data_IF_164695647825
#
_entry.id   IF_164695647825
#
_cell.length_a   1.000
_cell.length_b   1.000
_cell.length_c   1.000
_cell.angle_alpha   90.00
_cell.angle_beta   90.00
_cell.angle_gamma   90.00
#
_symmetry.space_group_name_H-M   'P 1'
#
loop_
_entity.id
_entity.type
_entity.pdbx_description
1 polymer ?
#
# COMPACT_ATOMS: atom_id res chain seq x y z
N UNK A 1 0.79 -4.90 3.69
CA UNK A 1 0.80 -5.27 4.92
C UNK A 1 0.67 -6.88 5.30
N UNK A 2 -0.22 -6.86 4.77
CA UNK A 2 -0.73 -8.63 5.35
C UNK A 2 -0.15 -9.62 4.67
N UNK A 3 0.05 -9.25 3.04
CA UNK A 3 0.94 -10.34 2.43
C UNK A 3 2.40 -10.47 2.97
N UNK A 4 3.04 -9.62 3.62
CA UNK A 4 4.29 -9.32 4.13
C UNK A 4 4.52 -10.40 5.86
N UNK A 5 3.48 -10.20 6.39
CA UNK A 5 2.78 -10.44 8.05
C UNK A 5 2.96 -12.21 7.17
N UNK A 6 2.24 -12.81 6.09
CA UNK A 6 2.10 -14.10 5.55
C UNK A 6 3.26 -14.52 5.59
N UNK A 7 3.98 -14.35 4.68
CA UNK A 7 5.01 -14.74 3.98
C UNK A 7 5.98 -14.79 4.83
N UNK A 8 6.72 -13.88 6.14
CA UNK A 8 7.36 -14.16 6.98
C UNK A 8 7.23 -14.96 8.13
N UNK A 9 5.91 -15.74 7.89
CA UNK A 9 5.54 -16.27 9.39
C UNK A 9 5.68 -18.01 8.14
N UNK A 10 5.42 -17.66 7.25
CA UNK A 10 4.66 -18.87 6.42
C UNK A 10 5.45 -19.01 5.12
N UNK A 11 6.83 -18.70 4.58
CA UNK A 11 7.54 -18.39 4.34
C UNK A 11 7.70 -20.09 2.78
N UNK A 12 7.42 -21.13 3.37
CA UNK A 12 7.54 -22.38 2.96
C UNK A 12 5.83 -22.48 1.71
N UNK A 13 5.29 -21.71 1.92
CA UNK A 13 3.74 -21.81 1.34
C UNK A 13 3.86 -20.66 0.21
N UNK A 14 4.98 -20.15 0.20
CA UNK A 14 4.68 -18.75 -0.64
C UNK A 14 6.10 -18.88 -2.03
N UNK A 15 5.22 -18.86 -3.06
CA UNK A 15 6.86 -18.89 -4.27
C UNK A 15 7.28 -18.08 -4.28
N UNK A 16 6.16 -16.90 -4.90
CA UNK A 16 7.31 -14.73 -4.80
C UNK A 16 6.17 -13.98 -4.39
N UNK A 17 6.37 -12.87 -3.78
CA UNK A 17 6.02 -11.88 -3.50
C UNK A 17 5.90 -10.85 -4.12
N UNK A 18 4.43 -9.68 -4.43
CA UNK A 18 4.32 -8.45 -5.11
C UNK A 18 4.19 -7.66 -3.60
N UNK A 19 4.41 -6.51 -4.10
CA UNK A 19 4.54 -5.10 -3.45
C UNK A 19 4.28 -4.35 -4.07
N UNK A 20 3.24 -3.44 -3.70
CA UNK A 20 2.54 -2.13 -4.90
C UNK A 20 2.19 -1.11 -4.21
N UNK A 21 3.08 -0.35 -4.23
CA UNK A 21 3.68 1.50 -3.00
C UNK A 21 2.48 1.57 -1.97
N UNK A 22 2.90 0.06 -1.40
CA UNK A 22 2.75 0.49 0.54
C UNK A 22 3.97 -0.01 1.42
N UNK A 23 4.12 0.99 1.96
CA UNK A 23 4.61 1.08 3.14
C UNK A 23 4.74 0.01 4.26
N UNK A 24 5.75 -0.71 4.50
CA UNK A 24 6.26 -1.91 5.83
C UNK A 24 6.52 -1.05 6.95
N UNK A 25 5.26 -0.87 8.10
CA UNK A 25 5.71 -0.05 8.97
C UNK A 25 6.93 -1.16 9.92
N UNK A 26 7.40 -0.02 10.75
CA UNK A 26 8.57 -0.94 11.73
C UNK A 26 10.20 -0.96 10.41
N UNK A 27 9.75 -1.12 9.88
CA UNK A 27 10.81 -1.41 8.95
C UNK A 27 11.95 -0.03 7.94
N UNK A 28 12.84 -0.08 8.15
CA UNK A 28 13.56 1.19 8.33
C UNK A 28 13.37 2.20 8.58
N UNK A 29 13.43 3.72 8.09
CA UNK A 29 13.41 4.72 8.32
C UNK A 29 11.15 4.98 8.55
N UNK A 30 11.11 4.37 9.14
CA UNK A 30 9.33 4.02 9.92
C UNK A 30 9.02 5.14 10.36
N UNK A 31 9.67 5.88 11.23
CA UNK A 31 9.61 6.46 12.23
C UNK A 31 9.19 8.24 11.26
N UNK A 32 10.20 8.67 10.63
CA UNK A 32 10.04 9.57 9.07
C UNK A 32 8.66 9.57 8.44
N UNK A 33 7.84 8.14 7.67
CA UNK A 33 7.00 7.86 6.48
C UNK A 33 6.01 8.19 8.31
N UNK A 34 5.80 7.87 9.25
CA UNK A 34 4.78 7.66 10.62
C UNK A 34 4.10 8.74 10.94
N UNK A 35 5.43 10.32 10.81
CA UNK A 35 5.53 12.00 11.11
C UNK A 35 4.95 12.22 9.97
N UNK A 36 4.71 12.01 8.23
CA UNK A 36 4.49 12.90 7.58
C UNK A 36 3.25 13.35 7.62
N UNK A 37 3.05 14.60 7.59
CA UNK A 37 1.69 15.27 7.60
C UNK A 37 1.09 15.20 6.51
N UNK A 38 1.07 14.61 4.98
CA UNK A 38 0.55 14.24 4.62
C UNK A 38 -0.26 12.87 4.12
N UNK A 39 0.49 12.08 5.09
CA UNK A 39 -0.07 10.64 5.52
C UNK A 39 -0.98 10.61 6.71
N UNK A 40 -1.81 11.77 7.62
CA UNK A 40 -2.91 12.29 8.82
C UNK A 40 -3.56 10.85 8.63
N UNK A 41 -4.31 10.42 7.58
CA UNK A 41 -4.95 9.50 7.70
C UNK A 41 -4.43 7.98 8.35
N UNK A 42 -3.03 7.91 8.72
CA UNK A 42 -2.77 7.31 9.50
C UNK A 42 -2.94 7.15 10.88
N UNK A 43 -3.06 8.38 11.25
CA UNK A 43 -3.67 8.54 12.55
C UNK A 43 -5.27 8.63 13.00
N UNK A 44 -6.14 8.78 11.54
CA UNK A 44 -7.32 9.19 11.91
C UNK A 44 -8.11 7.67 11.76
N UNK A 45 -8.26 7.82 13.14
CA UNK A 45 -9.34 6.49 13.29
C UNK A 45 -10.18 6.20 14.43
N UNK A 46 -10.80 5.56 14.97
CA UNK A 46 -11.76 5.12 16.33
C UNK A 46 -13.25 5.70 16.15
N UNK A 47 -13.91 5.83 16.76
CA UNK A 47 -15.53 6.51 17.09
C UNK A 47 -15.68 7.80 16.87
N UNK A 48 -14.95 8.76 16.79
CA UNK A 48 -15.12 10.44 16.33
C UNK A 48 -14.74 10.07 14.66
N UNK A 49 -13.73 9.56 14.35
CA UNK A 49 -13.48 9.70 12.68
C UNK A 49 -14.67 9.29 12.16
N UNK A 50 -14.77 7.88 12.71
CA UNK A 50 -16.44 7.19 11.93
C UNK A 50 -17.34 8.24 12.06
N UNK A 51 -18.10 8.69 12.86
CA UNK A 51 -19.18 9.86 12.98
C UNK A 51 -18.75 10.66 12.55
N UNK A 52 -17.70 11.34 11.91
CA UNK A 52 -17.33 12.86 11.22
C UNK A 52 -17.37 12.21 9.68
N UNK A 53 -16.90 11.40 8.97
CA UNK A 53 -17.02 10.48 7.93
C UNK A 53 -18.24 9.96 7.71
N UNK A 54 -19.38 9.47 8.40
CA UNK A 54 -20.54 9.08 7.85
C UNK A 54 -21.51 9.61 7.27
N UNK A 55 -21.56 9.07 5.95
CA UNK A 55 -22.29 10.01 5.22
C UNK A 55 -21.48 10.65 4.31
N UNK A 56 -20.02 10.68 4.57
CA UNK A 56 -18.80 11.80 3.40
C UNK A 56 -17.83 11.24 3.05
N UNK A 57 -18.25 9.74 3.42
CA UNK A 57 -17.42 8.55 2.43
C UNK A 57 -16.87 9.09 1.36
N UNK A 58 -16.87 9.54 0.13
CA UNK A 58 -16.69 10.56 -0.73
C UNK A 58 -15.84 11.44 -0.72
N UNK A 59 -15.97 12.50 0.35
CA UNK A 59 -15.29 13.35 0.86
C UNK A 59 -13.98 13.08 1.49
N UNK A 60 -13.69 12.21 2.02
CA UNK A 60 -13.00 11.61 2.62
C UNK A 60 -11.69 10.57 1.59
N UNK A 61 -12.63 10.42 0.99
CA UNK A 61 -11.53 9.19 -0.24
C UNK A 61 -11.52 10.52 -1.57
N UNK A 62 -11.70 11.56 -1.51
CA UNK A 62 -10.96 12.44 -1.91
C UNK A 62 -9.62 12.97 -1.88
N UNK A 63 -9.48 12.89 -0.39
CA UNK A 63 -7.87 12.89 -0.40
C UNK A 63 -6.78 11.92 -0.73
N UNK A 64 -7.28 10.43 -0.83
CA UNK A 64 -6.28 9.45 -1.29
C UNK A 64 -6.29 9.53 -3.20
N UNK A 65 -7.76 10.07 -3.44
CA UNK A 65 -7.82 9.75 -5.14
C UNK A 65 -6.95 11.85 -5.88
N UNK A 66 -7.44 12.44 -5.10
CA UNK A 66 -6.60 13.60 -5.55
C UNK A 66 -4.90 13.78 -4.69
N UNK A 67 -5.00 13.72 -3.77
CA UNK A 67 -3.55 13.77 -3.11
C UNK A 67 -2.27 12.51 -3.48
N UNK A 68 -2.77 11.38 -3.89
CA UNK A 68 -1.12 10.55 -3.63
C UNK A 68 -1.41 10.29 -5.67
N UNK A 69 -2.47 10.44 -6.34
CA UNK A 69 -2.77 10.51 -7.83
C UNK A 69 -1.21 11.34 -8.16
N UNK A 70 -0.94 10.69 -9.79
CA UNK A 70 -0.23 11.76 -10.78
C UNK A 70 -0.87 12.82 -10.87
N UNK A 71 -2.12 12.63 -11.42
CA UNK A 71 -3.06 13.06 -12.41
C UNK A 71 -4.25 13.52 -11.30
N UNK A 72 -4.67 14.03 -10.45
CA UNK A 72 -5.55 14.25 -9.66
C UNK A 72 -7.38 14.27 -10.80
N UNK A 73 -6.96 14.45 -11.97
CA UNK A 73 -8.61 14.47 -12.29
C UNK A 73 -8.83 13.36 -13.34
N UNK A 74 -8.16 12.62 -13.82
CA UNK A 74 -8.09 11.61 -14.84
C UNK A 74 -6.99 10.42 -14.30
N UNK A 75 -6.75 10.27 -13.15
CA UNK A 75 -5.78 8.87 -12.26
C UNK A 75 -7.03 7.64 -11.79
N UNK A 76 -8.01 8.25 -11.26
CA UNK A 76 -9.30 7.33 -11.02
C UNK A 76 -10.67 8.36 -11.54
N UNK A 77 -11.21 7.23 -12.49
CA UNK A 77 -12.16 7.97 -13.04
C UNK A 77 -13.80 7.64 -12.33
N UNK A 78 -14.62 8.99 -12.24
CA UNK A 78 -15.49 9.25 -11.92
C UNK A 78 -16.91 8.00 -11.10
N UNK A 79 -16.87 7.05 -12.24
CA UNK A 79 -17.50 6.07 -11.47
C UNK A 79 -16.99 5.18 -10.55
N UNK A 80 -15.98 5.22 -10.60
CA UNK A 80 -14.75 4.55 -9.69
C UNK A 80 -14.91 4.88 -8.35
N UNK A 81 -14.64 6.19 -8.52
CA UNK A 81 -14.78 7.16 -7.09
C UNK A 81 -16.51 7.17 -6.56
N UNK A 82 -17.33 6.69 -7.02
CA UNK A 82 -18.88 6.37 -6.72
C UNK A 82 -18.50 4.88 -6.16
N UNK A 83 -18.21 3.78 -6.90
CA UNK A 83 -18.21 2.44 -6.58
C UNK A 83 -17.56 2.74 -5.23
N UNK A 84 -16.28 3.08 -4.91
CA UNK A 84 -15.46 2.70 -4.09
C UNK A 84 -16.51 3.78 -2.61
N UNK A 85 -16.87 4.91 -2.90
CA UNK A 85 -17.27 5.64 -2.00
C UNK A 85 -18.64 5.11 -0.91
N UNK A 86 -19.73 4.02 -2.52
CA UNK A 86 -20.76 3.22 -1.87
C UNK A 86 -20.44 2.31 -1.41
N UNK A 87 -19.57 1.68 -1.83
CA UNK A 87 -18.72 0.65 -0.91
C UNK A 87 -18.51 0.60 0.25
N UNK A 88 -18.04 1.81 0.87
CA UNK A 88 -17.39 1.93 2.03
C UNK A 88 -18.68 2.91 2.82
N UNK A 89 -19.62 3.53 2.62
CA UNK A 89 -20.92 3.58 3.09
C UNK A 89 -21.08 2.45 3.49
N UNK A 90 -21.08 1.00 3.62
CA UNK A 90 -22.38 0.17 3.69
C UNK A 90 -21.81 -0.15 4.92
N UNK A 91 -22.85 -1.26 6.09
CA UNK A 91 -22.44 -0.93 7.19
C UNK A 91 -21.10 -1.95 7.85
N UNK A 92 -20.42 -0.61 8.76
CA UNK A 92 -18.92 -1.61 8.83
C UNK A 92 -17.58 -1.44 8.21
N UNK A 93 -18.27 -0.82 7.04
CA UNK A 93 -16.84 -0.92 6.03
C UNK A 93 -15.44 -0.02 6.04
N UNK A 94 -16.29 1.30 6.37
CA UNK A 94 -15.89 2.21 6.73
C UNK A 94 -14.58 1.90 8.31
N UNK A 95 -15.54 1.37 8.98
CA UNK A 95 -14.68 0.94 10.70
C UNK A 95 -13.43 -0.18 10.13
N UNK A 96 -13.83 -1.32 8.78
CA UNK A 96 -12.71 -1.68 8.82
C UNK A 96 -11.59 -1.44 8.13
N UNK A 97 -11.90 -0.28 7.30
CA UNK A 97 -10.77 0.45 6.32
C UNK A 97 -9.90 0.93 7.94
N UNK A 98 -10.88 1.93 9.15
CA UNK A 98 -9.93 2.57 9.38
C UNK A 98 -9.33 1.32 10.66
N UNK A 99 -9.48 0.18 10.86
CA UNK A 99 -9.07 -0.85 11.77
C UNK A 99 -7.33 -1.10 11.04
N UNK A 100 -7.37 -1.15 9.57
CA UNK A 100 -6.14 -1.53 8.96
C UNK A 100 -4.74 -0.06 9.84
N UNK A 101 -5.31 0.67 9.96
CA UNK A 101 -4.56 1.99 10.08
C UNK A 101 -3.97 2.39 11.84
N UNK A 102 -5.48 1.75 12.52
CA UNK A 102 -4.94 1.58 13.66
C UNK A 102 -4.09 0.62 14.22
N UNK A 103 -3.81 -0.78 13.21
CA UNK A 103 -2.93 -1.79 13.61
C UNK A 103 -1.28 -1.01 13.26
N UNK A 104 -1.15 -0.15 12.68
CA UNK A 104 0.14 0.04 11.72
C UNK A 104 0.97 0.33 13.61
N UNK A 105 0.98 0.13 14.76
CA UNK A 105 1.78 0.27 15.87
C UNK A 105 2.03 -1.03 16.21
N UNK A 106 1.53 -1.69 15.80
CA UNK A 106 1.26 -2.89 16.68
C UNK A 106 2.13 -4.01 15.26
N UNK A 107 1.52 -3.57 13.86
CA UNK A 107 2.37 -4.21 12.74
C UNK A 107 4.03 -3.76 12.21
N UNK A 108 3.98 -2.33 12.88
CA UNK A 108 5.44 -1.57 13.05
C UNK A 108 6.82 -2.60 14.08
N UNK A 109 5.97 -3.13 15.39
CA UNK A 109 6.62 -3.98 16.27
C UNK A 109 6.44 -5.55 15.64
N UNK A 110 5.74 -5.96 15.23
CA UNK A 110 5.79 -7.48 14.44
C UNK A 110 6.75 -7.65 13.29
N UNK A 111 6.49 -6.66 12.65
CA UNK A 111 7.22 -6.03 11.19
C UNK A 111 9.06 -6.13 11.75
N UNK A 112 8.96 -5.63 12.75
CA UNK A 112 10.44 -5.11 12.83
C UNK A 112 11.71 -6.39 12.96
N UNK A 113 10.61 -7.12 14.03
CA UNK A 113 11.07 -8.30 14.55
C UNK A 113 11.18 -9.43 12.95
N UNK A 114 10.16 -9.58 12.14
CA UNK A 114 10.16 -9.94 11.23
C UNK A 114 11.33 -10.13 10.48
N UNK A 115 11.69 -8.55 10.30
CA UNK A 115 13.06 -8.09 9.52
C UNK A 115 14.08 -8.65 9.70
N UNK A 116 14.52 -9.38 10.94
CA UNK A 116 15.51 -9.91 11.64
C UNK A 116 16.37 -11.07 10.81
N UNK A 117 14.90 -11.85 9.88
CA UNK A 117 16.06 -12.65 9.23
C UNK A 117 14.63 -12.56 7.80
N UNK A 118 15.97 -11.79 6.92
CA UNK A 118 15.52 -11.91 5.94
C UNK A 118 14.52 -12.77 4.91
N UNK A 119 13.48 -12.35 4.21
CA UNK A 119 13.19 -13.26 2.95
C UNK A 119 14.31 -14.13 1.69
N UNK A 120 13.96 -14.90 1.00
CA UNK A 120 15.26 -15.36 0.11
C UNK A 120 13.93 -15.56 -0.73
N UNK A 121 12.88 -15.83 -0.65
CA UNK A 121 11.68 -15.86 -2.30
C UNK A 121 12.07 -14.75 -3.27
N UNK A 122 11.77 -14.56 -4.86
CA UNK A 122 11.38 -13.60 -5.62
C UNK A 122 10.45 -12.87 -5.01
N UNK A 123 11.03 -11.56 -4.94
CA UNK A 123 9.99 -9.97 -4.83
C UNK A 123 9.95 -9.22 -5.62
N UNK A 124 8.74 -9.12 -6.07
CA UNK A 124 8.71 -7.77 -6.83
C UNK A 124 7.76 -6.69 -6.13
N UNK A 125 8.83 -5.42 -6.29
CA UNK A 125 8.12 -4.37 -5.61
C UNK A 125 7.90 -3.66 -6.87
N UNK A 126 6.67 -2.64 -7.23
CA UNK A 126 6.04 -1.38 -7.88
C UNK A 126 5.79 -0.47 -7.25
N UNK A 127 6.22 0.41 -7.87
CA UNK A 127 6.20 1.81 -7.14
C UNK A 127 6.31 2.78 -7.86
N UNK A 128 5.09 4.12 -7.90
CA UNK A 128 5.10 5.61 -8.92
C UNK A 128 5.84 6.66 -8.37
N UNK A 129 6.71 6.71 -9.56
CA UNK A 129 7.59 7.98 -9.64
C UNK A 129 7.35 8.72 -8.42
N UNK A 130 5.75 9.43 -8.64
CA UNK A 130 5.33 10.43 -7.57
C UNK A 130 4.74 10.26 -6.64
N UNK A 131 5.11 8.78 -6.16
CA UNK A 131 4.57 8.73 -4.71
C UNK A 131 5.77 8.01 -4.29
N UNK A 132 6.13 6.57 -3.69
CA UNK A 132 6.74 6.25 -2.53
C UNK A 132 8.27 6.52 -3.44
N UNK A 133 8.62 6.12 -5.19
CA UNK A 133 9.90 5.63 -5.67
C UNK A 133 10.60 4.72 -5.51
N UNK A 134 12.12 4.84 -5.12
CA UNK A 134 12.92 4.39 -4.87
C UNK A 134 12.45 3.44 -3.37
N UNK A 135 12.27 4.79 -2.53
CA UNK A 135 12.36 4.55 -1.19
C UNK A 135 11.52 2.79 -0.98
N UNK A 136 10.76 2.73 -1.05
CA UNK A 136 9.75 1.51 -0.89
C UNK A 136 10.93 0.02 -1.57
N UNK A 137 11.57 0.63 -2.81
CA UNK A 137 12.75 -0.24 -3.10
C UNK A 137 13.26 -1.06 -2.00
N UNK A 138 14.06 0.08 -1.52
CA UNK A 138 15.45 0.11 -0.79
C UNK A 138 14.49 -0.60 0.86
N UNK A 139 13.29 -0.21 1.26
CA UNK A 139 12.46 -0.44 2.14
C UNK A 139 12.58 -2.21 2.00
N UNK A 140 12.18 -2.47 0.98
CA UNK A 140 12.07 -4.17 0.42
C UNK A 140 13.25 -4.54 0.47
N UNK A 141 14.54 -4.52 0.24
CA UNK A 141 15.73 -4.67 0.33
C UNK A 141 16.23 -4.84 2.14
N UNK A 142 15.56 -4.25 2.81
CA UNK A 142 15.42 -4.78 4.27
C UNK A 142 15.27 -5.92 4.80
N UNK A 143 14.26 -6.33 4.06
CA UNK A 143 13.45 -7.21 4.46
C UNK A 143 13.69 -8.51 3.72
N UNK A 144 14.27 -8.83 2.33
CA UNK A 144 14.49 -9.75 1.74
C UNK A 144 15.75 -9.63 0.95
N UNK A 145 16.63 -10.74 0.31
CA UNK A 145 17.28 -10.67 -0.25
C UNK A 145 17.29 -10.66 -1.89
N UNK A 146 16.06 -10.81 -2.57
CA UNK A 146 15.76 -10.96 -3.76
C UNK A 146 14.88 -10.36 -4.25
N UNK A 147 15.02 -8.80 -3.74
CA UNK A 147 14.07 -7.83 -4.37
C UNK A 147 14.27 -7.68 -6.11
N UNK A 148 13.15 -7.48 -6.54
CA UNK A 148 13.06 -6.59 -7.96
C UNK A 148 12.42 -5.63 -8.12
N UNK A 149 12.93 -4.33 -8.22
CA UNK A 149 12.23 -3.39 -8.09
C UNK A 149 11.85 -2.27 -9.59
N UNK A 150 10.71 -2.19 -9.76
CA UNK A 150 10.59 -1.50 -10.59
C UNK A 150 9.33 0.20 -10.54
N UNK A 151 9.88 0.98 -10.82
CA UNK A 151 9.07 2.42 -10.49
C UNK A 151 8.56 2.95 -12.09
N UNK A 152 7.05 3.02 -11.75
CA UNK A 152 6.55 3.34 -13.17
C UNK A 152 6.38 4.90 -13.00
N UNK A 153 6.75 5.19 -14.13
CA UNK A 153 7.42 6.60 -14.40
C UNK A 153 6.24 7.75 -14.63
N UNK A 154 6.22 8.98 -14.05
CA UNK A 154 5.20 10.13 -14.27
C UNK A 154 3.98 9.26 -13.22
N UNK A 155 3.88 8.27 -12.67
CA UNK A 155 2.48 7.73 -11.97
C UNK A 155 2.83 7.81 -10.17
N UNK A 156 1.21 8.26 -9.90
CA UNK A 156 1.36 8.15 -8.40
C UNK A 156 1.43 6.98 -7.63
N UNK A 157 0.58 7.07 -6.59
CA UNK A 157 0.47 5.72 -5.48
C UNK A 157 -0.65 4.61 -6.43
N UNK A 158 -1.73 5.42 -7.11
CA UNK A 158 -2.77 4.29 -7.57
C UNK A 158 -2.37 3.35 -9.02
N UNK A 159 -1.50 3.00 -8.96
CA UNK A 159 -0.62 2.06 -9.86
C UNK A 159 -1.87 1.24 -11.01
N UNK A 160 -2.87 0.60 -10.50
CA UNK A 160 -3.73 0.14 -11.31
C UNK A 160 -4.63 0.98 -11.87
N UNK A 161 -5.05 1.97 -11.20
CA UNK A 161 -5.82 3.16 -12.02
C UNK A 161 -5.19 3.74 -12.97
N UNK A 162 -3.72 3.78 -12.43
CA UNK A 162 -2.75 5.50 -13.64
C UNK A 162 -2.30 4.69 -14.65
N UNK A 163 -2.00 3.41 -14.58
CA UNK A 163 -0.98 2.86 -15.37
C UNK A 163 -1.27 1.17 -15.41
N UNK A 164 -2.16 0.70 -15.89
CA UNK A 164 -2.88 -0.98 -15.80
C UNK A 164 -1.70 -1.52 -17.39
N UNK A 165 -1.93 -0.63 -17.80
CA UNK A 165 -0.75 -1.08 -19.20
C UNK A 165 0.83 -1.07 -19.07
N UNK A 166 1.00 -0.66 -18.36
CA UNK A 166 2.90 -0.85 -17.77
C UNK A 166 2.67 -1.67 -16.62
N UNK A 167 2.16 -1.64 -15.28
CA UNK A 167 1.70 -2.62 -14.19
C UNK A 167 1.26 -3.97 -14.59
N UNK A 168 0.41 -4.06 -15.55
CA UNK A 168 0.08 -5.69 -15.44
C UNK A 168 1.16 -6.54 -16.09
N UNK A 169 1.93 -6.14 -17.59
CA UNK A 169 3.38 -6.73 -17.85
C UNK A 169 3.89 -7.08 -17.01
N UNK A 170 4.54 -6.18 -16.28
CA UNK A 170 5.42 -6.40 -14.91
C UNK A 170 5.12 -8.06 -14.31
N UNK A 171 3.47 -7.72 -13.82
CA UNK A 171 3.11 -9.01 -13.28
C UNK A 171 3.15 -9.99 -13.43
N UNK A 172 2.46 -10.02 -14.98
CA UNK A 172 2.63 -11.23 -15.64
C UNK A 172 3.97 -11.65 -15.75
N UNK A 173 5.19 -10.72 -16.35
CA UNK A 173 6.44 -11.31 -16.23
C UNK A 173 6.86 -11.86 -15.15
N UNK A 174 6.49 -11.65 -13.82
CA UNK A 174 7.11 -11.95 -12.93
C UNK A 174 6.29 -12.81 -11.99
N UNK A 175 5.41 -13.02 -12.11
CA UNK A 175 4.24 -14.75 -12.26
C UNK A 175 5.09 -15.45 -12.68
N UNK A 176 4.97 -15.52 -13.79
CA UNK A 176 5.42 -16.57 -15.00
C UNK A 176 6.73 -17.00 -15.05
N UNK A 177 7.51 -16.10 -14.39
CA UNK A 177 9.08 -16.61 -14.19
C UNK A 177 8.93 -17.77 -14.23
N UNK A 178 10.12 -18.53 -15.04
CA UNK A 178 10.34 -20.45 -14.16
C UNK A 178 11.25 -19.77 -13.02
N UNK A 179 11.20 -20.75 -12.23
CA UNK A 179 11.90 -21.15 -10.96
C UNK A 179 13.44 -21.07 -11.50
#
# INVERSE_FOLDING_TARGET
MVAYAYVAQYPSEVDRIVLMDAFLPGVGDWKTVWLLRDLWHFHFYGETPLKLVAGRERIYFEHFWNDFAADPKHSVPEADRQFYARSYAQPGAMRAGFEVFRNFEQDAKDFAQFAETKLTMPMLVLTGEKASGEFLIEQARLVDTNVEGVVIKGKGHWLMEEAPSQVIPQLVAFINKSQ
#
